data_IF_459932178087
#
_entry.id   IF_459932178087
#
_cell.length_a   1.000
_cell.length_b   1.000
_cell.length_c   1.000
_cell.angle_alpha   90.00
_cell.angle_beta   90.00
_cell.angle_gamma   90.00
#
_symmetry.space_group_name_H-M   'P 1'
#
loop_
_entity.id
_entity.type
_entity.pdbx_description
1 polymer ?
#
# COMPACT_ATOMS: atom_id res chain seq x y z
N UNK A 1 -13.45 7.14 11.77
CA UNK A 1 -13.32 6.20 10.39
C UNK A 1 -14.56 5.22 10.74
N UNK A 2 -15.61 4.74 9.99
CA UNK A 2 -16.55 4.42 10.14
C UNK A 2 -16.16 2.63 10.63
N UNK A 3 -16.91 2.06 11.09
CA UNK A 3 -16.90 0.77 11.39
C UNK A 3 -16.38 -0.08 10.42
N UNK A 4 -15.35 -1.07 10.35
CA UNK A 4 -14.81 -2.08 9.14
C UNK A 4 -13.89 -0.95 7.99
N UNK A 5 -13.82 0.41 7.88
CA UNK A 5 -13.22 1.23 6.85
C UNK A 5 -11.77 1.24 7.07
N UNK A 6 -10.95 0.31 5.94
CA UNK A 6 -9.50 0.27 6.22
C UNK A 6 -8.87 1.33 5.80
N UNK A 7 -9.24 1.94 4.61
CA UNK A 7 -8.67 3.13 4.15
C UNK A 7 -9.74 4.65 4.13
N UNK A 8 -8.72 5.75 3.82
CA UNK A 8 -9.27 7.04 3.86
C UNK A 8 -8.70 7.86 3.13
N UNK A 9 -9.35 9.38 3.21
CA UNK A 9 -8.89 10.14 2.05
C UNK A 9 -7.35 10.68 3.11
N UNK A 10 -7.04 10.87 4.56
CA UNK A 10 -5.53 11.00 5.05
C UNK A 10 -5.25 9.49 5.26
N UNK A 11 -4.84 8.20 4.68
CA UNK A 11 -4.60 7.24 4.95
C UNK A 11 -3.36 7.74 4.32
N UNK A 12 -2.27 6.93 4.85
CA UNK A 12 -0.76 6.90 4.75
C UNK A 12 -0.42 5.27 4.83
N UNK A 13 0.61 5.64 3.65
CA UNK A 13 1.52 3.95 3.63
C UNK A 13 2.45 3.81 3.54
N UNK A 14 3.83 2.87 3.80
CA UNK A 14 4.76 2.39 4.20
C UNK A 14 5.04 2.07 2.70
N UNK A 15 6.18 2.12 1.96
CA UNK A 15 6.20 1.31 0.58
C UNK A 15 7.59 0.12 1.19
N UNK A 16 8.13 -0.97 0.90
CA UNK A 16 8.34 -1.58 1.08
C UNK A 16 8.48 -2.24 -0.54
N UNK A 17 10.12 -2.23 -0.26
CA UNK A 17 10.88 -2.66 -2.11
C UNK A 17 10.45 -1.67 -3.12
N UNK A 18 11.23 -0.36 -3.14
CA UNK A 18 10.79 0.45 -4.24
C UNK A 18 10.90 -0.28 -5.64
N UNK A 19 9.83 0.52 -6.25
CA UNK A 19 9.53 0.41 -7.20
C UNK A 19 9.16 1.87 -8.15
N UNK A 20 9.48 2.59 -8.95
CA UNK A 20 8.96 3.98 -8.99
C UNK A 20 7.82 4.23 -9.77
N UNK A 21 7.22 2.95 -10.78
CA UNK A 21 5.80 3.19 -11.36
C UNK A 21 4.45 3.18 -10.66
N UNK A 22 4.98 2.02 -9.71
CA UNK A 22 3.85 1.47 -8.56
C UNK A 22 3.76 2.95 -7.64
N UNK A 23 4.73 3.56 -6.90
CA UNK A 23 4.74 4.36 -6.00
C UNK A 23 4.13 5.73 -6.61
N UNK A 24 4.95 5.80 -7.85
CA UNK A 24 4.22 7.17 -9.22
C UNK A 24 2.59 7.39 -9.12
N UNK A 25 2.01 6.10 -9.77
CA UNK A 25 0.83 5.97 -9.85
C UNK A 25 0.24 6.48 -8.83
N UNK A 26 0.27 6.00 -7.31
CA UNK A 26 -0.55 5.74 -6.60
C UNK A 26 -0.57 7.45 -5.96
N UNK A 27 0.98 8.25 -6.39
CA UNK A 27 0.95 9.72 -6.11
C UNK A 27 0.24 10.30 -7.03
N UNK A 28 0.06 9.78 -8.14
CA UNK A 28 -1.23 10.55 -9.72
C UNK A 28 -2.33 10.58 -9.44
N UNK A 29 -2.86 8.95 -8.71
CA UNK A 29 -4.25 8.88 -8.16
C UNK A 29 -4.58 9.75 -6.82
N UNK A 30 -3.64 10.08 -6.14
CA UNK A 30 -3.85 10.99 -5.20
C UNK A 30 -4.14 12.10 -5.32
N UNK A 31 -3.15 12.49 -6.13
CA UNK A 31 -3.53 13.96 -7.12
C UNK A 31 -4.83 13.98 -7.74
N UNK A 32 -5.06 13.59 -8.64
CA UNK A 32 -6.70 13.30 -9.42
C UNK A 32 -7.81 13.27 -8.14
N UNK A 33 -7.52 12.67 -7.17
CA UNK A 33 -8.48 12.66 -5.83
C UNK A 33 -8.46 13.48 -5.09
N UNK A 34 -7.91 14.63 -5.34
CA UNK A 34 -7.70 15.71 -4.66
C UNK A 34 -7.03 16.02 -3.10
N UNK A 35 -6.38 15.21 -3.44
CA UNK A 35 -6.01 14.69 -1.65
C UNK A 35 -4.71 15.61 -1.10
N UNK A 36 -4.89 16.78 -0.02
CA UNK A 36 -3.82 17.49 0.69
C UNK A 36 -2.14 16.83 0.87
N UNK A 37 -2.64 15.46 1.13
CA UNK A 37 -1.00 14.52 1.10
C UNK A 37 -1.17 13.42 0.70
N UNK A 38 0.15 13.54 0.18
CA UNK A 38 0.52 12.09 -0.63
C UNK A 38 -0.11 11.11 0.08
N UNK A 39 -0.22 9.57 -0.10
CA UNK A 39 -0.71 8.56 0.33
C UNK A 39 0.28 7.80 0.42
N UNK A 40 2.10 7.87 0.03
CA UNK A 40 3.52 7.12 0.37
C UNK A 40 3.68 8.63 0.89
N UNK A 41 3.97 7.74 2.55
CA UNK A 41 4.63 8.88 3.31
C UNK A 41 6.40 8.65 3.47
N UNK A 42 6.50 6.99 3.18
CA UNK A 42 7.89 7.14 2.94
C UNK A 42 8.00 5.59 2.50
N UNK A 43 9.29 5.40 1.84
CA UNK A 43 9.53 3.86 1.26
C UNK A 43 10.70 3.45 2.10
N UNK A 44 10.73 2.25 2.44
CA UNK A 44 11.88 1.17 3.01
C UNK A 44 12.41 0.49 2.16
N UNK A 45 13.37 0.33 1.44
CA UNK A 45 14.39 -0.09 1.04
C UNK A 45 16.18 -0.49 1.81
N UNK A 46 15.63 -2.28 1.98
CA UNK A 46 17.05 -2.81 3.20
C UNK A 46 18.20 -2.46 2.31
N UNK A 47 19.01 -1.72 3.57
CA UNK A 47 20.27 -1.26 2.84
C UNK A 47 20.92 -0.09 1.93
N UNK A 48 19.67 1.16 2.41
CA UNK A 48 19.27 2.09 1.28
C UNK A 48 18.86 3.32 2.17
N UNK A 49 19.68 4.62 2.28
CA UNK A 49 18.93 5.74 2.75
C UNK A 49 18.77 6.64 2.15
N UNK A 50 18.40 7.54 2.77
CA UNK A 50 18.31 8.73 1.93
C UNK A 50 16.65 9.46 1.12
N UNK A 51 16.49 10.04 -0.08
CA UNK A 51 14.97 10.29 -0.65
C UNK A 51 15.36 10.33 -2.12
N UNK A 52 13.56 9.80 -2.42
CA UNK A 52 13.29 9.47 -3.97
C UNK A 52 12.64 10.90 -4.24
N UNK A 53 13.03 11.34 -5.24
CA UNK A 53 12.22 12.55 -6.25
C UNK A 53 10.90 11.96 -7.22
N UNK A 54 10.09 12.18 -6.95
CA UNK A 54 8.53 11.91 -7.62
C UNK A 54 7.94 12.89 -7.92
N UNK A 55 6.78 12.76 -8.65
CA UNK A 55 5.82 13.75 -9.06
C UNK A 55 4.46 13.84 -7.87
N UNK A 56 4.15 15.05 -7.75
CA UNK A 56 2.19 15.13 -6.95
C UNK A 56 1.97 16.34 -8.11
N UNK A 57 1.37 15.92 -8.66
CA UNK A 57 0.74 16.88 -9.46
C UNK A 57 1.95 17.11 -10.32
N UNK A 58 1.97 17.94 -10.49
CA UNK A 58 3.56 18.96 -11.03
C UNK A 58 4.64 19.63 -10.31
N UNK A 59 4.41 19.40 -9.17
CA UNK A 59 5.08 19.24 -8.22
C UNK A 59 6.15 18.26 -8.08
N UNK A 60 7.80 18.46 -8.14
CA UNK A 60 8.62 17.35 -7.43
C UNK A 60 8.96 17.41 -6.10
N UNK A 61 8.44 16.41 -5.30
CA UNK A 61 8.50 15.81 -3.75
C UNK A 61 9.58 14.98 -3.78
N UNK A 62 9.95 14.99 -2.46
CA UNK A 62 11.10 13.92 -1.77
C UNK A 62 10.42 13.14 -0.66
N UNK A 63 10.27 12.45 -0.89
CA UNK A 63 9.84 11.05 -0.09
C UNK A 63 10.93 10.48 0.69
N UNK A 64 10.89 10.67 2.12
CA UNK A 64 12.28 9.66 2.61
C UNK A 64 12.09 8.02 2.14
N UNK A 65 13.25 8.04 2.23
CA UNK A 65 14.07 5.95 2.02
C UNK A 65 14.57 5.85 3.31
N UNK A 66 13.94 4.81 4.07
CA UNK A 66 14.35 4.14 5.31
C UNK A 66 14.90 2.72 5.38
N UNK A 67 16.13 2.46 5.95
CA UNK A 67 16.96 1.15 5.85
C UNK A 67 16.09 0.21 6.25
N UNK A 68 15.10 0.57 7.32
CA UNK A 68 14.16 -0.81 8.44
C UNK A 68 12.70 -0.49 8.53
N UNK A 69 12.28 -1.21 8.73
CA UNK A 69 10.18 -1.42 8.86
C UNK A 69 10.42 -0.36 10.46
N UNK A 70 11.13 -0.59 11.38
CA UNK A 70 11.13 -0.09 12.65
C UNK A 70 11.86 1.81 12.63
N UNK A 71 12.19 1.92 11.54
CA UNK A 71 13.07 3.63 11.92
C UNK A 71 11.88 4.34 10.57
N UNK A 72 11.87 3.30 9.58
CA UNK A 72 9.89 4.15 8.82
C UNK A 72 8.77 4.24 9.36
N UNK A 73 8.23 3.47 10.65
CA UNK A 73 7.30 3.46 11.50
C UNK A 73 7.44 4.49 12.67
N UNK A 74 8.99 4.89 13.43
CA UNK A 74 9.36 5.66 14.19
C UNK A 74 9.09 6.86 13.75
N UNK A 75 9.30 7.43 12.47
CA UNK A 75 9.67 8.52 11.79
C UNK A 75 8.16 8.92 11.17
N UNK A 76 7.07 8.11 10.95
CA UNK A 76 6.25 8.72 10.03
C UNK A 76 4.91 7.79 10.99
N UNK A 77 4.71 8.34 12.17
CA UNK A 77 3.34 7.38 12.94
C UNK A 77 2.63 7.78 12.99
N UNK A 78 1.97 8.37 11.43
CA UNK A 78 0.99 8.53 10.67
C UNK A 78 0.34 7.16 9.72
N UNK A 79 1.63 6.79 9.10
CA UNK A 79 1.77 5.62 8.79
C UNK A 79 0.65 4.69 8.98
N UNK A 80 -0.32 4.16 8.76
CA UNK A 80 -1.03 3.21 9.02
C UNK A 80 -1.19 1.84 8.30
N UNK A 81 -0.60 2.07 7.03
CA UNK A 81 -0.31 0.79 5.77
C UNK A 81 0.78 0.56 5.75
N UNK A 82 1.07 -1.05 5.54
CA UNK A 82 1.97 -1.16 4.87
C UNK A 82 2.04 -1.63 3.45
N UNK A 83 2.47 -1.52 2.32
CA UNK A 83 2.21 -2.19 1.05
C UNK A 83 3.82 -2.31 1.03
N UNK A 84 4.02 -4.42 0.69
CA UNK A 84 5.16 -4.84 0.73
C UNK A 84 4.73 -5.65 -0.89
N UNK A 85 5.86 -5.03 -1.82
CA UNK A 85 6.32 -5.33 -3.26
C UNK A 85 7.63 -6.34 -2.75
N UNK A 86 8.11 -7.14 -1.68
CA UNK A 86 9.15 -7.45 -1.14
C UNK A 86 8.86 -9.09 -2.75
N UNK A 87 10.20 -9.76 -2.66
CA UNK A 87 10.02 -11.14 -3.70
C UNK A 87 9.25 -12.12 -2.62
N UNK A 88 9.14 -13.52 -2.74
CA UNK A 88 8.40 -14.36 -2.03
C UNK A 88 8.96 -14.62 -0.98
N UNK A 89 10.69 -14.75 -1.42
CA UNK A 89 11.53 -15.17 -0.04
C UNK A 89 11.54 -14.50 0.91
N UNK A 90 11.31 -12.97 0.69
CA UNK A 90 11.76 -12.01 1.76
C UNK A 90 10.17 -11.53 2.02
N UNK A 91 8.96 -11.84 1.43
CA UNK A 91 7.37 -11.20 1.85
C UNK A 91 7.39 -11.30 3.30
N UNK A 92 7.47 -12.92 4.01
CA UNK A 92 7.10 -13.34 5.09
C UNK A 92 7.94 -12.32 5.89
N UNK A 93 8.91 -12.13 6.09
CA UNK A 93 10.05 -11.70 7.09
C UNK A 93 9.75 -10.53 7.27
N UNK A 94 9.57 -9.90 5.82
CA UNK A 94 9.16 -8.06 5.86
C UNK A 94 7.67 -7.81 6.34
N UNK A 95 6.73 -8.91 6.01
CA UNK A 95 5.55 -8.58 6.24
C UNK A 95 4.92 -8.79 7.95
N UNK A 96 5.94 -9.76 8.88
CA UNK A 96 5.90 -10.09 10.14
C UNK A 96 6.57 -8.94 10.64
N UNK A 97 7.64 -8.43 10.58
CA UNK A 97 8.19 -7.35 10.51
C UNK A 97 7.15 -5.88 10.72
N UNK A 98 6.62 -5.76 9.98
CA UNK A 98 5.11 -4.40 9.51
C UNK A 98 4.42 -4.79 10.84
N UNK A 99 3.54 -6.39 10.46
CA UNK A 99 2.92 -7.01 11.30
C UNK A 99 2.89 -6.53 12.81
N UNK A 100 4.23 -6.09 13.23
CA UNK A 100 4.88 -6.07 14.59
C UNK A 100 5.10 -4.84 15.31
N UNK A 101 4.80 -4.10 14.13
CA UNK A 101 4.71 -2.50 14.13
C UNK A 101 3.31 -1.73 14.89
N UNK A 102 3.25 -1.26 16.27
CA UNK A 102 2.36 -0.76 16.53
C UNK A 102 0.63 0.18 15.76
N UNK A 103 1.80 0.81 14.85
CA UNK A 103 1.29 1.81 13.80
C UNK A 103 0.49 1.50 12.93
N UNK A 104 0.87 -0.02 12.24
CA UNK A 104 0.45 -0.45 10.64
C UNK A 104 -1.10 -1.55 11.46
N UNK A 105 -1.80 -1.05 10.81
CA UNK A 105 -3.12 -1.47 11.03
C UNK A 105 -3.52 -2.64 9.30
N UNK A 106 -2.99 -1.72 8.41
CA UNK A 106 -3.24 -3.01 7.25
C UNK A 106 -1.58 -3.22 6.52
N UNK A 107 -1.74 -4.60 5.89
CA UNK A 107 -0.79 -5.14 5.47
C UNK A 107 -0.77 -5.43 3.93
N UNK A 108 -0.41 -5.16 2.84
CA UNK A 108 -0.41 -5.91 1.83
C UNK A 108 0.26 -6.41 1.33
N UNK A 109 0.40 -7.37 0.67
CA UNK A 109 1.37 -8.46 0.23
C UNK A 109 1.18 -8.86 -0.98
N UNK A 110 2.33 -8.26 -2.25
CA UNK A 110 2.08 -7.91 -3.78
C UNK A 110 2.68 -9.33 -3.89
N UNK A 111 3.96 -9.94 -3.25
CA UNK A 111 3.98 -11.32 -3.66
C UNK A 111 3.14 -13.11 -4.25
N UNK A 112 3.85 -13.47 -5.31
CA UNK A 112 3.26 -14.48 -5.34
C UNK A 112 4.34 -15.49 -5.06
N UNK A 113 3.71 -16.54 -5.37
CA UNK A 113 4.55 -17.79 -4.58
C UNK A 113 5.15 -17.75 -3.13
N UNK A 114 4.64 -17.09 -2.05
CA UNK A 114 4.90 -17.39 -0.63
C UNK A 114 4.23 -18.84 0.02
N UNK A 115 4.72 -19.19 0.82
CA UNK A 115 4.57 -20.22 0.95
C UNK A 115 3.34 -20.38 2.01
N UNK A 116 2.68 -21.59 2.08
CA UNK A 116 1.22 -21.74 2.99
C UNK A 116 1.69 -22.02 4.41
N UNK A 117 2.81 -22.39 4.59
CA UNK A 117 2.97 -22.39 6.21
C UNK A 117 3.29 -20.71 7.07
N UNK A 118 3.83 -20.37 5.60
CA UNK A 118 4.45 -19.05 6.23
C UNK A 118 3.10 -18.00 6.57
N UNK A 119 2.37 -18.55 4.80
CA UNK A 119 1.14 -17.69 4.88
C UNK A 119 0.15 -17.71 6.00
N UNK A 120 -0.04 -19.03 7.01
CA UNK A 120 -0.82 -19.78 7.76
C UNK A 120 -0.33 -18.81 9.11
N UNK A 121 0.96 -18.40 9.48
CA UNK A 121 1.96 -17.73 10.51
C UNK A 121 1.53 -16.65 10.60
N UNK A 122 1.09 -15.47 9.11
CA UNK A 122 0.89 -14.49 9.42
C UNK A 122 -0.37 -14.25 9.36
N UNK A 123 -1.33 -14.87 9.01
CA UNK A 123 -2.81 -15.06 9.01
C UNK A 123 -3.01 -15.49 10.71
N UNK A 124 -2.44 -16.06 11.40
CA UNK A 124 -2.85 -16.67 12.82
C UNK A 124 -2.09 -15.19 13.56
N UNK A 125 -1.05 -14.61 13.21
CA UNK A 125 -0.60 -13.58 13.79
C UNK A 125 -1.41 -12.21 13.31
N UNK A 126 -2.02 -11.84 12.91
CA UNK A 126 -2.62 -10.74 12.37
C UNK A 126 -3.91 -10.87 12.96
N UNK A 127 -4.34 -12.11 13.36
CA UNK A 127 -6.21 -12.20 13.79
C UNK A 127 -5.58 -12.06 15.26
N UNK A 128 -4.37 -12.80 15.98
CA UNK A 128 -4.48 -12.26 17.49
C UNK A 128 -3.99 -10.44 17.50
N UNK A 129 -3.69 -10.01 16.69
CA UNK A 129 -3.26 -8.53 16.75
C UNK A 129 -4.40 -7.24 16.19
N UNK A 130 -6.02 -8.16 15.90
CA UNK A 130 -6.51 -7.45 15.45
C UNK A 130 -5.89 -6.67 14.31
N UNK A 131 -5.58 -7.06 13.38
CA UNK A 131 -4.80 -6.42 12.25
C UNK A 131 -5.00 -7.01 10.41
N UNK A 132 -5.23 -6.45 9.52
CA UNK A 132 -5.57 -7.31 8.39
C UNK A 132 -5.07 -7.39 7.67
N UNK A 133 -4.39 -8.27 6.48
CA UNK A 133 -3.86 -8.57 5.52
C UNK A 133 -4.65 -8.40 4.68
N UNK A 134 -4.24 -8.13 3.34
CA UNK A 134 -4.40 -8.16 1.91
C UNK A 134 -3.74 -8.75 0.95
N UNK A 135 -3.88 -10.44 0.71
CA UNK A 135 -3.07 -11.01 0.15
C UNK A 135 -2.45 -12.00 0.76
N UNK A 136 -1.18 -13.08 0.58
CA UNK A 136 -0.02 -13.19 -0.47
C UNK A 136 -1.13 -12.69 -2.22
N UNK A 137 -0.47 -12.64 -3.16
CA UNK A 137 -1.09 -12.70 -4.49
C UNK A 137 -1.55 -12.04 -4.89
N UNK A 138 -1.69 -10.56 -4.81
CA UNK A 138 -2.64 -9.71 -4.92
C UNK A 138 -1.99 -8.21 -5.66
N UNK A 139 -2.51 -7.56 -6.75
CA UNK A 139 -2.63 -6.76 -6.88
C UNK A 139 -2.53 -5.33 -5.63
N UNK A 140 -3.51 -5.61 -4.70
CA UNK A 140 -4.04 -5.12 -3.63
C UNK A 140 -5.53 -4.52 -3.80
N UNK A 141 -5.31 -3.48 -3.96
CA UNK A 141 -7.01 -2.90 -3.91
C UNK A 141 -7.04 -1.51 -3.91
N UNK A 142 -8.41 -0.71 -4.18
CA UNK A 142 -8.76 0.84 -4.76
C UNK A 142 -9.78 1.09 -3.72
N UNK A 143 -9.84 2.22 -2.97
CA UNK A 143 -11.18 3.05 -2.17
C UNK A 143 -11.48 3.96 -3.03
N UNK A 144 -12.04 4.01 -3.85
CA UNK A 144 -12.59 5.38 -4.90
C UNK A 144 -12.45 6.28 -4.20
N UNK A 145 -11.36 7.44 -4.52
CA UNK A 145 -11.69 8.91 -4.08
C UNK A 145 -10.29 9.16 -3.02
N UNK A 146 -10.07 8.01 -2.57
CA UNK A 146 -9.16 7.67 -0.85
C UNK A 146 -7.59 7.20 -1.19
N UNK A 147 -8.16 5.90 -1.43
CA UNK A 147 -6.38 5.24 -1.62
C UNK A 147 -6.20 4.05 -2.54
N UNK A 148 -5.29 3.82 -3.13
CA UNK A 148 -5.35 2.68 -4.16
C UNK A 148 -3.78 2.32 -3.21
N UNK A 149 -3.60 0.89 -3.59
CA UNK A 149 -2.12 0.29 -3.56
C UNK A 149 -1.48 0.07 -4.45
N UNK A 150 -0.31 0.71 -5.09
CA UNK A 150 0.81 0.05 -5.56
C UNK A 150 0.10 0.57 -7.38
N UNK A 151 0.00 -0.71 -8.34
CA UNK A 151 -0.65 -0.60 -9.37
C UNK A 151 -1.81 -0.61 -9.66
N UNK A 152 -2.72 -0.91 -8.52
CA UNK A 152 -4.51 -1.13 -8.80
C UNK A 152 -4.98 -0.36 -9.65
N UNK A 153 -5.67 -0.89 -10.67
CA UNK A 153 -6.78 0.18 -11.38
C UNK A 153 -5.52 0.63 -12.67
N UNK A 154 -4.39 0.05 -12.91
CA UNK A 154 -3.29 0.39 -14.26
C UNK A 154 -3.09 1.92 -13.97
N UNK A 155 -3.36 2.31 -15.22
CA UNK A 155 -3.03 3.77 -15.91
C UNK A 155 -3.70 4.54 -15.39
N UNK A 156 -3.27 6.27 -15.64
CA UNK A 156 -4.56 6.86 -14.97
C UNK A 156 -5.48 7.46 -16.25
N UNK A 157 -5.47 7.14 -17.11
CA UNK A 157 -6.56 6.74 -18.61
C UNK A 157 -7.60 6.03 -17.96
N UNK A 158 -7.19 4.91 -16.92
CA UNK A 158 -8.32 3.82 -16.87
C UNK A 158 -8.85 4.47 -15.55
N UNK A 159 -8.01 5.04 -14.62
CA UNK A 159 -8.56 5.57 -13.51
C UNK A 159 -9.50 6.52 -13.79
N UNK A 160 -9.48 7.63 -14.76
CA UNK A 160 -10.62 8.41 -15.21
C UNK A 160 -11.47 8.13 -16.28
N UNK A 161 -11.73 7.06 -16.83
CA UNK A 161 -12.37 6.51 -17.58
C UNK A 161 -13.30 5.88 -16.74
N UNK A 162 -13.22 5.06 -15.91
CA UNK A 162 -13.59 4.35 -14.44
C UNK A 162 -14.32 5.23 -13.65
N UNK A 163 -14.15 6.54 -13.40
CA UNK A 163 -14.51 7.26 -12.68
C UNK A 163 -13.76 7.00 -11.04
N UNK A 164 -12.72 6.38 -10.97
CA UNK A 164 -12.09 6.01 -9.89
C UNK A 164 -11.93 7.29 -8.81
N UNK A 165 -11.55 8.33 -9.30
CA UNK A 165 -11.21 9.35 -8.84
C UNK A 165 -12.15 9.98 -7.56
N UNK A 166 -13.50 9.28 -7.56
CA UNK A 166 -14.52 10.08 -6.92
C UNK A 166 -14.85 8.94 -6.01
N UNK A 167 -15.93 8.65 -4.53
CA UNK A 167 -16.38 7.52 -4.41
C UNK A 167 -17.83 7.39 -5.30
N UNK A 168 -18.52 6.13 -5.39
CA UNK A 168 -19.18 5.66 -5.82
C UNK A 168 -20.21 4.77 -4.36
N UNK A 169 -21.18 3.86 -4.64
CA UNK A 169 -21.81 3.42 -3.89
C UNK A 169 -21.78 1.74 -4.30
N UNK A 170 -21.02 1.48 -4.89
CA UNK A 170 -20.60 -0.03 -4.92
C UNK A 170 -19.21 -0.22 -4.76
N UNK A 171 -19.15 -1.62 -3.52
CA UNK A 171 -18.05 -2.36 -3.23
C UNK A 171 -18.07 -3.92 -4.05
N UNK A 172 -16.88 -3.81 -3.87
CA UNK A 172 -16.63 -5.31 -4.89
C UNK A 172 -15.29 -5.99 -4.33
N UNK A 173 -15.28 -7.37 -4.19
CA UNK A 173 -14.38 -8.45 -3.96
C UNK A 173 -14.41 -9.74 -4.49
N UNK A 174 -12.94 -9.70 -5.01
CA UNK A 174 -12.32 -10.76 -6.22
C UNK A 174 -11.29 -11.61 -5.81
N UNK A 175 -11.23 -12.74 -6.11
CA UNK A 175 -9.63 -13.16 -5.68
C UNK A 175 -8.81 -13.00 -7.45
N UNK A 176 -9.36 -12.80 -8.45
CA UNK A 176 -8.38 -13.08 -9.19
C UNK A 176 -8.30 -11.33 -10.00
N UNK A 177 -7.52 -10.81 -10.54
CA UNK A 177 -7.24 -9.31 -10.85
C UNK A 177 -7.90 -9.39 -12.01
N UNK A 178 -7.74 -10.77 -12.99
CA UNK A 178 -7.42 -10.61 -14.59
C UNK A 178 -9.19 -10.01 -15.26
N UNK A 179 -10.31 -10.10 -13.46
CA UNK A 179 -11.35 -10.13 -14.06
C UNK A 179 -11.64 -8.49 -13.61
N UNK A 180 -10.88 -7.98 -13.48
CA UNK A 180 -10.99 -6.20 -12.79
C UNK A 180 -10.31 -5.88 -14.18
N UNK A 181 -11.70 -5.78 -15.27
CA UNK A 181 -11.67 -4.52 -16.54
C UNK A 181 -12.92 -3.93 -15.75
N UNK A 182 -12.88 -2.76 -15.97
CA UNK A 182 -14.23 -1.95 -15.24
C UNK A 182 -13.99 -0.89 -16.56
#
# INVERSE_FOLDING_TARGET
MATGQLFSRTTQALFYNYKQLPVQRMLDFDFLCRRETPSVAAIINPGSEGFKKLFFGQEEIAIPVHSTVEAACAAHPTADVFINFASSRSAFASSMSALKQPTIRVVAIIAEGVPESETKQLIAYAKTNNKVIIGPATVGGIQAGAFKIGDTAGTTDNIIQCKLYRPGSVGFVSKSVSHFHL
#
